data_IF_405905319258
#
_entry.id   IF_405905319258
#
_cell.length_a   1.000
_cell.length_b   1.000
_cell.length_c   1.000
_cell.angle_alpha   90.00
_cell.angle_beta   90.00
_cell.angle_gamma   90.00
#
_symmetry.space_group_name_H-M   'P 1'
#
loop_
_entity.id
_entity.type
_entity.pdbx_description
1 polymer ?
#
# COMPACT_ATOMS: atom_id res chain seq x y z
N UNK A 1 -16.94 34.92 8.34
CA UNK A 1 -15.67 33.36 7.98
C UNK A 1 -15.77 31.82 8.02
N UNK A 2 -15.80 31.05 7.24
CA UNK A 2 -15.25 31.31 5.90
C UNK A 2 -16.25 29.82 5.43
N UNK A 3 -16.13 29.58 3.79
CA UNK A 3 -15.94 30.07 2.76
C UNK A 3 -16.12 29.38 1.28
N UNK A 4 -16.38 29.49 0.42
CA UNK A 4 -16.21 29.25 -1.15
C UNK A 4 -15.68 27.98 -1.64
N UNK A 5 -15.97 27.10 -2.75
CA UNK A 5 -17.08 27.35 -3.74
C UNK A 5 -17.25 25.92 -4.55
N UNK A 6 -17.01 25.58 -5.83
CA UNK A 6 -17.05 25.76 -7.10
C UNK A 6 -18.03 25.02 -7.86
N UNK A 7 -18.41 24.58 -8.77
CA UNK A 7 -17.77 25.31 -10.36
C UNK A 7 -18.73 25.48 -11.43
N UNK A 8 -18.65 26.84 -12.61
CA UNK A 8 -17.46 26.87 -12.93
C UNK A 8 -17.98 28.32 -13.43
N UNK A 9 -16.23 29.05 -14.72
CA UNK A 9 -16.34 30.92 -14.80
C UNK A 9 -17.29 30.99 -16.19
N UNK A 10 -18.20 31.44 -16.24
CA UNK A 10 -18.90 32.85 -17.48
C UNK A 10 -18.50 34.33 -16.70
N UNK A 11 -17.95 34.86 -16.89
CA UNK A 11 -16.98 36.47 -16.66
C UNK A 11 -18.10 37.29 -17.01
N UNK A 12 -18.68 38.12 -15.78
CA UNK A 12 -19.41 39.41 -15.68
C UNK A 12 -18.59 40.07 -14.38
N UNK A 13 -18.44 41.41 -15.31
CA UNK A 13 -18.08 43.02 -14.17
C UNK A 13 -16.71 42.27 -14.06
N UNK A 14 -15.60 43.02 -14.88
CA UNK A 14 -14.06 43.06 -14.79
C UNK A 14 -13.43 43.58 -16.52
N UNK A 15 -12.72 44.46 -16.31
CA UNK A 15 -11.87 44.43 -17.95
C UNK A 15 -10.86 43.27 -18.09
N UNK A 16 -10.44 42.66 -17.05
CA UNK A 16 -9.27 41.29 -16.91
C UNK A 16 -9.58 40.21 -16.18
N UNK A 17 -9.02 39.45 -16.08
CA UNK A 17 -9.24 38.24 -15.17
C UNK A 17 -7.88 36.88 -15.27
N UNK A 18 -7.33 36.70 -14.05
CA UNK A 18 -6.48 35.95 -13.93
C UNK A 18 -6.53 34.10 -13.59
N UNK A 19 -6.70 33.45 -14.61
CA UNK A 19 -7.00 32.03 -14.25
C UNK A 19 -5.61 31.33 -14.08
N UNK A 20 -5.69 30.27 -12.78
CA UNK A 20 -4.45 29.34 -12.95
C UNK A 20 -4.72 28.42 -14.08
N UNK A 21 -3.57 27.54 -14.56
CA UNK A 21 -3.74 27.14 -15.50
C UNK A 21 -3.53 25.21 -15.26
N UNK A 22 -2.51 25.29 -13.75
CA UNK A 22 -2.54 24.24 -13.19
C UNK A 22 -3.27 24.06 -11.91
N UNK A 23 -3.61 22.47 -11.26
CA UNK A 23 -4.00 22.97 -10.28
C UNK A 23 -3.24 22.89 -8.59
N UNK A 24 -2.63 23.89 -8.14
CA UNK A 24 -2.18 24.29 -7.21
C UNK A 24 -2.46 24.56 -5.94
N UNK A 25 -2.18 24.15 -4.93
CA UNK A 25 -2.41 23.78 -3.49
C UNK A 25 -2.03 25.20 -3.14
N UNK A 26 -3.22 26.54 -2.62
CA UNK A 26 -2.81 27.88 -2.22
C UNK A 26 -2.81 28.06 -0.60
N UNK A 27 -2.43 27.84 0.03
CA UNK A 27 -2.16 28.60 1.56
C UNK A 27 -2.70 29.44 1.84
N UNK A 28 -3.54 30.06 3.20
CA UNK A 28 -4.28 31.41 3.13
C UNK A 28 -2.93 32.37 3.34
N UNK A 29 -1.91 32.10 3.71
CA UNK A 29 -0.68 32.90 3.78
C UNK A 29 -0.08 33.65 2.54
N UNK A 30 -0.20 32.55 1.17
CA UNK A 30 -0.57 33.11 0.17
C UNK A 30 -1.48 33.81 -0.59
N UNK A 31 -2.82 33.56 -0.38
CA UNK A 31 -3.86 33.93 -0.60
C UNK A 31 -3.73 35.72 0.11
N UNK A 32 -3.30 35.58 1.10
CA UNK A 32 -2.71 37.21 2.09
C UNK A 32 -2.00 38.02 1.21
N UNK A 33 -0.84 37.12 1.21
CA UNK A 33 0.17 38.10 0.83
C UNK A 33 0.52 38.46 -0.86
N UNK A 34 -0.46 37.30 -1.58
CA UNK A 34 -1.29 37.98 -3.01
C UNK A 34 -2.13 39.18 -3.02
N UNK A 35 -3.00 39.52 -2.11
CA UNK A 35 -3.74 40.33 -1.37
C UNK A 35 -2.98 41.70 -1.34
N UNK A 36 -2.12 41.89 -0.40
CA UNK A 36 -1.17 42.76 0.03
C UNK A 36 -0.37 43.52 -1.05
N UNK A 37 0.00 42.34 -2.08
CA UNK A 37 0.65 42.74 -3.63
C UNK A 37 0.20 43.16 -4.43
N UNK A 38 -1.03 42.94 -4.97
CA UNK A 38 -2.16 44.08 -5.80
C UNK A 38 -3.04 45.05 -4.90
N UNK A 39 -2.94 45.09 -3.66
CA UNK A 39 -3.33 46.05 -2.80
C UNK A 39 -2.18 47.29 -2.86
N UNK A 40 -1.04 46.95 -2.98
CA UNK A 40 0.21 48.08 -2.91
C UNK A 40 0.41 48.24 -4.65
N UNK A 41 0.11 47.55 -5.57
CA UNK A 41 0.36 48.28 -6.92
C UNK A 41 -0.67 48.89 -7.60
N UNK A 42 -2.13 48.52 -6.96
CA UNK A 42 -3.15 49.39 -7.50
C UNK A 42 -3.16 50.77 -6.68
N UNK A 43 -3.13 51.69 -7.68
CA UNK A 43 -3.03 53.14 -7.36
C UNK A 43 -4.73 52.98 -7.05
N UNK A 44 -4.31 54.35 -5.64
CA UNK A 44 -6.09 54.43 -5.44
C UNK A 44 -7.20 54.80 -5.66
N UNK A 45 -8.19 53.94 -5.99
CA UNK A 45 -9.43 54.01 -7.06
C UNK A 45 -10.22 52.27 -7.13
N UNK A 46 -9.29 51.49 -7.32
CA UNK A 46 -9.70 49.86 -7.44
C UNK A 46 -10.46 48.75 -6.23
N UNK A 47 -11.26 48.55 -6.17
CA UNK A 47 -12.21 47.62 -5.42
C UNK A 47 -11.88 46.27 -6.16
N UNK A 48 -10.54 45.40 -5.25
CA UNK A 48 -10.23 44.51 -5.88
C UNK A 48 -10.76 42.54 -5.20
N UNK A 49 -11.43 42.20 -5.65
CA UNK A 49 -12.15 40.68 -5.36
C UNK A 49 -11.14 39.39 -5.42
N UNK A 50 -10.82 39.03 -4.60
CA UNK A 50 -10.22 38.08 -4.47
C UNK A 50 -11.27 36.27 -4.36
N UNK A 51 -11.50 36.03 -5.36
CA UNK A 51 -12.60 34.40 -5.12
C UNK A 51 -12.09 33.18 -5.16
N UNK A 52 -11.66 32.78 -4.71
CA UNK A 52 -10.45 30.89 -4.50
C UNK A 52 -11.57 30.32 -4.39
N UNK A 53 -11.91 29.60 -5.60
CA UNK A 53 -12.81 28.09 -5.41
C UNK A 53 -12.61 27.10 -5.60
N UNK A 54 -12.87 25.94 -4.76
CA UNK A 54 -11.81 24.24 -4.97
C UNK A 54 -13.08 23.99 -6.10
N UNK A 55 -11.91 22.88 -7.06
CA UNK A 55 -12.51 22.14 -8.25
C UNK A 55 -13.88 21.27 -7.98
N UNK A 56 -14.33 20.35 -7.09
CA UNK A 56 -15.48 19.88 -6.90
C UNK A 56 -15.98 19.98 -5.45
N UNK A 57 -17.19 20.06 -5.50
CA UNK A 57 -18.08 19.59 -4.26
C UNK A 57 -18.94 18.21 -4.00
N UNK A 58 -18.61 17.22 -2.82
CA UNK A 58 -19.11 16.06 -2.84
C UNK A 58 -20.08 15.98 -1.31
N UNK A 59 -21.59 16.57 -1.72
CA UNK A 59 -22.37 16.22 -0.64
C UNK A 59 -24.14 15.68 -0.91
N UNK A 60 -24.20 14.73 0.08
CA UNK A 60 -25.69 14.50 -0.75
C UNK A 60 -26.72 15.64 -0.22
N UNK A 61 -28.30 15.13 -1.28
CA UNK A 61 -28.74 16.49 -1.56
C UNK A 61 -30.30 16.56 -1.06
N UNK A 62 -30.53 16.08 -0.36
CA UNK A 62 -31.73 14.99 0.24
C UNK A 62 -32.38 15.51 1.07
N UNK A 63 -32.40 16.86 1.85
CA UNK A 63 -32.80 16.99 3.38
C UNK A 63 -33.55 18.34 4.05
N UNK A 64 -33.14 19.44 3.16
CA UNK A 64 -33.26 20.90 3.19
C UNK A 64 -34.25 21.53 2.20
N UNK A 65 -34.95 22.04 2.79
CA UNK A 65 -36.48 22.69 2.05
C UNK A 65 -36.43 24.23 2.24
N UNK A 66 -35.86 24.79 1.49
CA UNK A 66 -35.79 26.21 1.26
C UNK A 66 -36.92 26.04 -0.17
N UNK A 67 -37.76 27.28 -0.35
CA UNK A 67 -38.66 27.19 -0.81
C UNK A 67 -39.16 28.46 -1.21
N UNK A 68 -40.14 28.94 -2.35
CA UNK A 68 -40.24 30.43 -2.46
C UNK A 68 -41.39 30.58 -1.38
N UNK A 69 -41.47 31.62 -0.58
CA UNK A 69 -42.24 32.62 1.08
C UNK A 69 -41.02 32.02 1.65
N UNK A 70 -40.12 31.28 1.78
CA UNK A 70 -39.14 31.12 3.43
C UNK A 70 -38.36 32.32 3.12
N UNK A 71 -38.41 32.71 4.25
CA UNK A 71 -37.82 33.56 4.85
C UNK A 71 -36.45 33.15 5.71
N UNK A 72 -35.35 34.33 5.37
CA UNK A 72 -33.89 33.60 5.63
C UNK A 72 -33.19 35.31 5.86
N UNK A 73 -32.50 34.65 7.69
CA UNK A 73 -31.78 35.87 7.85
C UNK A 73 -30.05 35.72 7.10
N UNK A 74 -29.90 36.98 6.65
CA UNK A 74 -28.80 37.03 5.86
C UNK A 74 -27.35 37.45 6.58
N UNK A 75 -26.53 36.66 6.19
CA UNK A 75 -25.47 36.62 6.94
C UNK A 75 -23.73 36.84 6.07
N UNK A 76 -24.16 37.98 5.41
CA UNK A 76 -22.99 39.09 4.84
C UNK A 76 -23.84 40.25 5.36
N UNK A 77 -22.48 41.45 5.10
CA UNK A 77 -22.33 42.65 5.99
C UNK A 77 -23.16 43.68 5.12
N UNK A 78 -23.99 43.14 3.98
CA UNK A 78 -24.25 43.62 3.17
C UNK A 78 -25.02 45.71 3.87
N UNK A 79 -25.91 44.51 4.77
CA UNK A 79 -26.76 45.97 5.39
C UNK A 79 -28.00 45.46 5.35
N UNK A 80 -28.45 44.47 4.60
CA UNK A 80 -29.81 43.51 4.71
C UNK A 80 -29.66 42.33 5.85
N UNK A 81 -30.99 42.43 6.62
CA UNK A 81 -31.16 41.72 7.76
C UNK A 81 -31.72 40.49 7.23
N UNK A 82 -33.09 40.34 6.72
CA UNK A 82 -34.11 39.65 6.58
C UNK A 82 -34.07 39.21 4.80
N UNK A 83 -34.04 38.26 4.56
CA UNK A 83 -34.47 37.91 3.00
C UNK A 83 -35.75 37.22 2.66
N UNK A 84 -36.96 37.69 1.99
CA UNK A 84 -37.93 36.58 1.62
C UNK A 84 -37.29 36.05 -0.11
N UNK A 85 -37.17 34.34 0.06
CA UNK A 85 -37.04 33.80 -1.04
C UNK A 85 -38.32 33.94 -2.44
N UNK A 86 -38.37 34.48 -2.96
CA UNK A 86 -39.20 33.89 -4.83
C UNK A 86 -39.01 33.13 -5.58
N UNK A 87 -37.95 33.39 -5.47
CA UNK A 87 -37.47 31.67 -6.83
C UNK A 87 -36.24 30.91 -6.67
N UNK A 88 -36.29 30.13 -7.19
CA UNK A 88 -34.87 29.10 -6.70
C UNK A 88 -34.69 29.02 -8.24
N UNK A 89 -32.97 29.74 -8.37
CA UNK A 89 -32.47 29.67 -10.09
C UNK A 89 -31.62 28.16 -10.24
N UNK A 90 -32.51 27.50 -11.29
CA UNK A 90 -31.52 26.16 -11.61
C UNK A 90 -32.37 25.53 -13.31
N UNK A 91 -31.69 25.13 -13.50
CA UNK A 91 -31.64 24.22 -15.29
C UNK A 91 -32.84 23.33 -14.91
N UNK A 92 -33.83 23.16 -14.26
CA UNK A 92 -35.16 22.39 -13.62
C UNK A 92 -35.96 23.35 -12.76
N UNK A 93 -37.47 22.78 -13.30
CA UNK A 93 -38.65 23.66 -12.35
C UNK A 93 -38.62 22.87 -10.97
N UNK A 94 -37.42 23.17 -9.93
CA UNK A 94 -37.50 22.81 -8.49
C UNK A 94 -38.04 23.18 -7.34
N UNK A 95 -38.79 22.85 -6.70
CA UNK A 95 -39.92 23.23 -5.33
C UNK A 95 -38.99 23.56 -4.55
N UNK A 96 -37.84 22.91 -4.46
CA UNK A 96 -36.35 23.54 -3.05
C UNK A 96 -35.60 23.30 -3.83
N UNK A 97 -34.89 24.38 -2.54
CA UNK A 97 -33.43 24.92 -2.99
C UNK A 97 -32.41 24.08 -1.83
N UNK A 98 -31.44 23.77 -1.92
CA UNK A 98 -30.10 23.24 -0.73
C UNK A 98 -28.59 24.31 -0.59
N UNK A 99 -28.47 23.95 -0.03
CA UNK A 99 -26.70 25.00 0.49
C UNK A 99 -26.23 24.61 -0.81
N UNK A 100 -25.78 25.75 -1.16
CA UNK A 100 -24.97 26.07 -2.64
C UNK A 100 -25.79 26.51 -3.68
N UNK A 101 -27.15 26.25 -3.91
CA UNK A 101 -28.64 26.68 -4.71
C UNK A 101 -28.43 28.56 -4.62
N UNK A 102 -28.91 28.83 -5.72
CA UNK A 102 -28.74 30.32 -5.88
C UNK A 102 -30.72 31.05 -5.56
N UNK A 103 -31.08 31.67 -5.20
CA UNK A 103 -32.20 32.52 -5.35
C UNK A 103 -32.26 33.54 -5.30
N UNK A 104 -33.44 33.94 -6.00
CA UNK A 104 -33.88 35.32 -5.56
C UNK A 104 -34.70 35.65 -4.71
N UNK A 105 -34.22 36.88 -3.96
CA UNK A 105 -35.30 36.89 -2.88
C UNK A 105 -35.55 38.64 -2.40
N UNK A 106 -36.36 38.74 -2.01
CA UNK A 106 -36.37 40.28 -1.25
C UNK A 106 -36.46 40.65 -0.28
N UNK A 107 -35.33 41.76 0.42
CA UNK A 107 -34.88 42.45 1.56
C UNK A 107 -36.78 42.83 1.78
N UNK A 108 -36.70 42.55 3.37
CA UNK A 108 -37.79 42.25 4.19
C UNK A 108 -37.38 43.46 5.55
N UNK A 109 -35.96 43.50 5.69
CA UNK A 109 -35.45 43.99 6.75
C UNK A 109 -33.99 44.46 6.28
N UNK A 110 -33.38 45.84 6.59
CA UNK A 110 -32.13 46.14 6.35
C UNK A 110 -31.86 47.60 7.51
N UNK A 111 -30.77 47.41 8.02
CA UNK A 111 -30.40 48.65 8.03
C UNK A 111 -30.29 50.07 7.88
N UNK A 112 -30.17 50.64 8.52
CA UNK A 112 -30.89 52.49 8.38
C UNK A 112 -29.36 53.11 7.80
N UNK A 113 -29.54 53.90 6.73
CA UNK A 113 -28.61 54.98 6.31
C UNK A 113 -26.98 53.48 5.60
N UNK A 114 -27.70 52.22 4.75
CA UNK A 114 -26.94 51.48 4.31
C UNK A 114 -27.33 51.67 2.48
N UNK A 115 -26.73 51.56 2.03
CA UNK A 115 -26.94 51.92 0.10
C UNK A 115 -27.88 50.47 -0.12
N UNK A 116 -28.87 49.88 0.57
CA UNK A 116 -29.94 48.96 0.05
C UNK A 116 -31.23 49.27 0.66
N UNK A 117 -32.10 49.12 -0.25
CA UNK A 117 -33.89 49.52 0.29
C UNK A 117 -34.71 48.23 0.45
N UNK A 118 -35.74 48.57 1.38
CA UNK A 118 -36.53 47.65 1.46
C UNK A 118 -37.23 47.31 0.16
N UNK A 119 -37.25 46.21 -0.12
CA UNK A 119 -37.99 45.57 -1.09
C UNK A 119 -37.45 45.34 -2.17
N UNK A 120 -36.01 45.49 -2.42
CA UNK A 120 -35.63 45.34 -3.05
C UNK A 120 -34.83 44.32 -3.88
N UNK A 121 -34.78 43.77 -4.91
CA UNK A 121 -35.09 42.35 -5.48
C UNK A 121 -33.44 42.02 -5.60
N UNK A 122 -32.91 40.74 -4.79
CA UNK A 122 -31.72 40.79 -4.97
C UNK A 122 -31.31 39.00 -4.82
N UNK A 123 -29.94 38.82 -5.42
CA UNK A 123 -29.58 37.08 -5.92
C UNK A 123 -29.06 36.59 -4.60
N UNK A 124 -29.31 36.16 -3.61
CA UNK A 124 -28.60 35.28 -2.42
C UNK A 124 -28.41 33.50 -3.10
N UNK A 125 -27.29 33.16 -2.02
CA UNK A 125 -27.00 31.71 -2.45
C UNK A 125 -27.48 31.20 -0.32
N UNK A 126 -27.93 29.95 -0.54
CA UNK A 126 -27.96 29.45 0.66
C UNK A 126 -26.70 28.90 1.20
N UNK A 127 -26.21 29.70 2.04
CA UNK A 127 -25.14 29.14 2.88
C UNK A 127 -24.83 28.49 4.30
N UNK A 128 -26.22 27.83 4.93
CA UNK A 128 -26.42 27.53 5.82
C UNK A 128 -27.87 27.01 6.22
N UNK A 129 -28.41 26.29 6.83
CA UNK A 129 -30.15 25.58 7.08
C UNK A 129 -30.02 25.41 8.72
N UNK A 130 -31.47 25.30 8.90
CA UNK A 130 -31.76 25.28 10.54
C UNK A 130 -31.85 24.21 10.98
N UNK A 131 -31.52 23.35 9.78
CA UNK A 131 -31.59 21.76 10.57
C UNK A 131 -30.41 20.80 10.33
N UNK A 132 -29.72 19.81 11.54
CA UNK A 132 -29.10 19.31 10.89
C UNK A 132 -29.32 18.23 9.98
N UNK A 133 -27.74 18.16 9.28
CA UNK A 133 -27.85 17.24 8.22
C UNK A 133 -27.23 15.87 8.61
N UNK A 134 -28.85 14.60 8.32
CA UNK A 134 -28.15 13.13 8.17
C UNK A 134 -27.08 12.68 7.82
N UNK A 135 -26.27 12.27 8.07
CA UNK A 135 -24.83 10.82 7.55
C UNK A 135 -25.75 9.95 7.32
N UNK A 136 -25.29 9.21 6.57
CA UNK A 136 -25.88 7.65 6.77
C UNK A 136 -25.77 6.51 7.30
N UNK A 137 -25.03 6.88 8.24
CA UNK A 137 -24.19 5.83 9.47
C UNK A 137 -25.02 6.15 10.74
N UNK A 138 -25.49 6.85 10.73
CA UNK A 138 -26.14 7.07 12.24
C UNK A 138 -27.79 7.90 11.84
N UNK A 139 -28.45 7.09 12.82
CA UNK A 139 -30.15 7.92 12.00
C UNK A 139 -30.58 8.33 13.76
N UNK A 140 -29.76 8.74 14.47
CA UNK A 140 -30.11 9.66 15.40
C UNK A 140 -29.24 10.48 16.03
N UNK A 141 -28.24 10.70 15.61
CA UNK A 141 -27.00 11.51 15.46
C UNK A 141 -26.12 11.31 16.76
N UNK A 142 -26.41 10.36 17.42
CA UNK A 142 -25.61 10.56 18.57
C UNK A 142 -23.94 10.18 18.85
N UNK A 143 -23.22 10.94 19.39
CA UNK A 143 -21.71 11.35 19.63
C UNK A 143 -21.52 9.96 19.79
N UNK A 144 -20.68 9.11 19.46
CA UNK A 144 -19.83 8.04 19.41
C UNK A 144 -18.95 7.82 20.04
N UNK A 145 -18.36 8.49 20.94
CA UNK A 145 -16.92 9.04 21.83
C UNK A 145 -16.82 10.64 21.91
N UNK A 146 -16.83 10.69 22.85
CA UNK A 146 -16.12 12.55 23.32
C UNK A 146 -15.20 12.01 24.80
N UNK A 147 -14.02 13.66 24.36
CA UNK A 147 -13.22 13.54 25.70
C UNK A 147 -12.82 15.14 25.49
N UNK A 148 -12.28 15.03 26.90
CA UNK A 148 -12.13 17.11 26.82
C UNK A 148 -10.70 16.89 27.85
N UNK A 149 -9.52 17.74 28.11
CA UNK A 149 -9.07 18.09 29.07
C UNK A 149 -9.76 18.17 30.41
N UNK A 150 -11.11 18.58 30.65
CA UNK A 150 -11.86 18.32 31.64
C UNK A 150 -11.80 17.08 32.18
N UNK A 151 -12.44 16.11 31.20
CA UNK A 151 -12.44 14.68 31.71
C UNK A 151 -11.11 13.84 31.96
N UNK A 152 -10.54 14.39 31.30
CA UNK A 152 -9.02 13.64 31.37
C UNK A 152 -8.69 14.44 33.07
N UNK A 153 -9.11 15.09 33.38
CA UNK A 153 -8.47 15.35 35.12
C UNK A 153 -7.57 16.73 34.92
N UNK A 154 -7.56 17.56 33.79
CA UNK A 154 -6.81 18.39 33.72
C UNK A 154 -7.73 20.11 34.51
N UNK A 155 -7.16 20.50 35.45
CA UNK A 155 -7.53 21.30 35.83
C UNK A 155 -6.67 22.97 35.84
N UNK A 156 -7.35 24.01 35.89
CA UNK A 156 -6.76 25.59 35.65
C UNK A 156 -5.78 25.61 34.39
N UNK A 157 -4.81 26.23 34.29
CA UNK A 157 -4.03 26.64 33.35
C UNK A 157 -3.27 25.23 32.58
N UNK A 158 -3.24 24.29 33.13
CA UNK A 158 -2.95 23.08 32.87
C UNK A 158 -3.73 22.51 31.52
N UNK A 159 -5.28 22.84 31.61
CA UNK A 159 -6.01 22.57 30.87
C UNK A 159 -5.56 22.86 29.06
N UNK A 160 -5.27 24.10 29.04
CA UNK A 160 -4.32 24.66 27.57
C UNK A 160 -2.89 23.86 27.12
N UNK A 161 -2.75 22.59 28.14
CA UNK A 161 -1.76 22.38 27.49
C UNK A 161 -1.60 21.74 26.12
N UNK A 162 -0.43 21.25 25.43
CA UNK A 162 -0.60 20.15 24.10
C UNK A 162 -0.46 18.88 24.59
N UNK A 163 0.16 18.23 25.92
CA UNK A 163 -0.32 17.18 26.82
C UNK A 163 -1.81 16.68 26.60
N UNK A 164 -2.54 17.82 27.42
CA UNK A 164 -3.84 17.65 27.54
C UNK A 164 -5.10 17.64 26.67
N UNK A 165 -4.77 17.73 25.41
CA UNK A 165 -5.06 17.95 23.94
C UNK A 165 -4.46 16.43 23.23
N UNK A 166 -3.17 16.20 23.63
CA UNK A 166 -3.31 14.84 23.26
C UNK A 166 -3.55 13.85 23.98
N UNK A 167 -3.84 13.57 24.82
CA UNK A 167 -4.49 12.88 25.59
C UNK A 167 -5.89 12.61 26.00
N UNK A 168 -6.86 13.89 25.85
CA UNK A 168 -8.06 13.82 25.40
C UNK A 168 -8.49 13.32 23.85
N UNK A 169 -7.43 14.00 22.67
CA UNK A 169 -7.83 13.24 21.66
C UNK A 169 -7.63 11.37 21.78
N UNK A 170 -6.63 10.74 22.16
CA UNK A 170 -6.21 9.89 22.62
C UNK A 170 -7.41 8.52 23.43
N UNK A 171 -7.92 9.46 24.31
CA UNK A 171 -8.73 9.10 24.74
C UNK A 171 -10.46 8.50 24.21
N UNK A 172 -10.39 9.46 23.80
CA UNK A 172 -11.44 9.79 22.36
C UNK A 172 -11.74 8.55 21.41
N UNK A 173 -10.20 8.45 21.04
CA UNK A 173 -9.94 7.57 19.68
C UNK A 173 -9.75 6.00 20.52
N UNK A 174 -9.06 5.71 21.36
CA UNK A 174 -9.54 4.54 22.09
C UNK A 174 -11.00 4.20 21.99
N UNK A 175 -11.39 4.70 22.98
CA UNK A 175 -13.36 4.40 22.97
C UNK A 175 -14.02 3.70 21.42
N UNK A 176 -13.77 4.69 20.64
CA UNK A 176 -14.21 3.93 19.19
C UNK A 176 -13.15 2.77 18.15
N UNK A 177 -12.33 2.78 18.59
CA UNK A 177 -11.65 1.46 18.44
C UNK A 177 -11.66 0.53 18.72
N UNK A 178 -12.05 0.67 20.15
CA UNK A 178 -12.43 -0.42 21.06
C UNK A 178 -14.08 -0.63 20.98
N UNK A 179 -14.93 -0.19 19.92
CA UNK A 179 -15.94 -0.23 19.57
C UNK A 179 -15.55 -0.97 18.03
N UNK A 180 -14.62 -1.23 17.66
CA UNK A 180 -14.36 -2.22 16.30
C UNK A 180 -14.58 -1.03 15.22
N UNK A 181 -14.30 0.64 15.07
CA UNK A 181 -14.41 1.31 14.30
C UNK A 181 -13.15 1.42 13.36
N UNK A 182 -12.88 0.46 12.35
CA UNK A 182 -11.93 0.24 10.88
C UNK A 182 -11.76 1.48 10.36
N UNK A 183 -12.43 2.42 10.31
CA UNK A 183 -12.19 3.74 9.55
C UNK A 183 -12.74 5.27 9.83
N UNK A 184 -12.37 6.15 10.19
CA UNK A 184 -12.77 7.32 10.17
C UNK A 184 -12.29 8.65 9.65
N UNK A 185 -12.62 9.51 9.01
CA UNK A 185 -12.25 10.63 8.66
C UNK A 185 -12.05 11.73 9.75
N UNK A 186 -11.27 12.66 10.36
CA UNK A 186 -10.63 12.95 11.30
C UNK A 186 -10.46 14.43 11.23
N UNK A 187 -11.62 15.48 11.00
CA UNK A 187 -11.64 16.76 10.93
C UNK A 187 -11.25 17.57 12.68
N UNK A 188 -10.09 18.32 12.12
CA UNK A 188 -9.19 19.37 13.69
C UNK A 188 -9.43 20.55 12.96
N UNK A 189 -9.66 21.42 13.59
CA UNK A 189 -9.85 22.88 13.58
C UNK A 189 -8.75 23.72 14.68
N UNK A 190 -8.77 24.76 14.82
CA UNK A 190 -8.01 25.59 15.17
C UNK A 190 -6.24 25.74 14.93
N UNK A 191 -5.19 26.74 15.57
CA UNK A 191 -3.88 26.23 15.44
C UNK A 191 -3.51 26.16 16.89
N UNK A 192 -2.13 26.24 16.75
CA UNK A 192 -1.15 26.16 18.11
C UNK A 192 -1.17 24.74 18.67
N UNK A 193 0.16 24.49 19.51
CA UNK A 193 0.87 23.27 19.41
C UNK A 193 -0.28 21.92 20.36
N UNK A 194 -1.27 22.73 20.61
CA UNK A 194 -2.54 21.68 21.02
C UNK A 194 -2.60 20.45 19.96
N UNK A 195 -2.81 21.55 18.60
CA UNK A 195 -3.35 20.94 17.62
C UNK A 195 -1.97 19.57 17.31
N UNK A 196 -1.32 19.99 16.78
CA UNK A 196 -0.38 19.19 17.25
C UNK A 196 0.74 18.20 17.62
N UNK A 197 -0.05 18.03 18.66
CA UNK A 197 -0.54 17.10 19.64
C UNK A 197 -1.37 16.40 19.72
N UNK A 198 -2.37 16.85 19.15
CA UNK A 198 -3.75 16.09 18.67
C UNK A 198 -3.30 15.18 17.76
N UNK A 199 -2.57 15.62 16.72
CA UNK A 199 -2.13 15.06 15.21
C UNK A 199 -1.36 14.16 15.69
N UNK A 200 -0.07 14.22 16.19
CA UNK A 200 0.99 12.97 16.95
C UNK A 200 -0.17 12.06 17.53
N UNK A 201 -1.26 12.29 18.31
CA UNK A 201 -1.38 11.27 18.63
C UNK A 201 -2.70 10.34 18.07
N UNK A 202 -3.34 11.17 17.24
CA UNK A 202 -3.61 10.23 15.89
C UNK A 202 -2.56 9.55 15.14
N UNK A 203 -1.98 10.15 14.61
CA UNK A 203 -1.13 8.98 13.97
C UNK A 203 -0.27 8.09 14.59
N UNK A 204 0.17 8.04 16.00
CA UNK A 204 0.12 6.75 16.92
C UNK A 204 -1.24 6.15 16.54
N UNK A 205 -2.01 6.08 17.58
CA UNK A 205 -3.54 5.35 17.53
C UNK A 205 -4.10 4.84 15.71
N UNK A 206 -3.56 5.49 14.87
CA UNK A 206 -3.67 4.56 13.35
C UNK A 206 -2.94 4.04 12.84
N UNK A 207 -1.52 3.79 13.40
CA UNK A 207 -0.08 2.87 12.95
C UNK A 207 -0.10 1.45 13.60
N UNK A 208 -1.17 1.09 13.76
CA UNK A 208 -1.03 -0.28 13.70
C UNK A 208 -1.77 -1.27 12.80
N UNK A 209 -1.22 -0.85 11.22
CA UNK A 209 -1.44 -1.82 10.84
C UNK A 209 -0.31 -2.57 10.29
N UNK A 210 -0.58 -3.95 11.18
CA UNK A 210 0.09 -4.98 11.21
C UNK A 210 0.57 -5.82 9.71
N UNK A 211 2.03 -5.89 9.23
CA UNK A 211 2.05 -6.58 8.47
C UNK A 211 1.40 -7.86 8.19
N UNK A 212 1.06 -7.95 7.32
CA UNK A 212 0.33 -9.40 6.49
C UNK A 212 0.91 -10.04 5.41
N UNK A 213 1.36 -11.01 6.04
CA UNK A 213 2.23 -11.90 4.68
C UNK A 213 0.86 -12.86 4.46
N UNK A 214 0.36 -13.30 2.99
CA UNK A 214 -0.61 -13.91 2.72
C UNK A 214 0.35 -14.89 1.50
N UNK A 215 -0.04 -15.64 1.66
CA UNK A 215 -0.28 -17.28 0.45
C UNK A 215 -1.10 -16.45 -0.98
N UNK A 216 -0.87 -16.23 -1.92
CA UNK A 216 -1.80 -16.07 -2.49
C UNK A 216 -2.44 -17.24 -3.60
N UNK A 217 -1.48 -18.01 -3.79
CA UNK A 217 -1.34 -19.17 -4.95
C UNK A 217 0.07 -20.18 -4.89
N UNK A 218 -0.50 -21.00 -4.89
CA UNK A 218 0.93 -21.93 -4.49
C UNK A 218 -0.04 -23.36 -5.29
N UNK A 219 1.24 -24.00 -6.20
CA UNK A 219 0.82 -25.06 -7.10
C UNK A 219 2.16 -25.79 -6.76
N UNK A 220 1.86 -27.21 -7.38
CA UNK A 220 3.39 -28.17 -7.25
C UNK A 220 2.86 -28.30 -9.23
N UNK A 221 3.58 -27.76 -9.76
CA UNK A 221 3.58 -28.26 -11.21
C UNK A 221 4.29 -29.54 -11.70
N UNK A 222 5.25 -29.96 -10.68
CA UNK A 222 5.58 -31.41 -10.74
C UNK A 222 6.44 -31.90 -9.36
N UNK A 223 6.71 -33.14 -8.82
CA UNK A 223 7.45 -33.30 -7.45
C UNK A 223 8.10 -32.38 -7.41
N UNK A 224 9.43 -32.08 -8.53
CA UNK A 224 10.53 -31.20 -8.19
C UNK A 224 10.22 -29.63 -8.34
N UNK A 225 8.98 -28.90 -8.74
CA UNK A 225 8.74 -27.67 -9.58
C UNK A 225 7.55 -27.68 -8.38
N UNK A 226 7.48 -26.24 -7.13
CA UNK A 226 6.99 -25.84 -6.71
C UNK A 226 6.86 -24.42 -6.57
N UNK A 227 5.40 -23.85 -7.47
CA UNK A 227 5.46 -22.60 -7.61
C UNK A 227 4.30 -22.07 -6.28
N UNK A 228 5.32 -20.51 -5.81
CA UNK A 228 4.16 -19.88 -4.68
C UNK A 228 4.31 -18.70 -4.87
N UNK A 229 3.07 -17.91 -4.83
CA UNK A 229 3.27 -16.26 -4.53
C UNK A 229 2.45 -15.88 -3.53
N UNK A 230 3.20 -15.19 -2.97
CA UNK A 230 3.56 -14.40 -1.82
C UNK A 230 2.67 -13.03 -1.91
N UNK A 231 2.31 -12.39 -1.00
CA UNK A 231 1.94 -10.56 -0.74
C UNK A 231 2.34 -10.29 0.19
N UNK A 232 3.18 -9.29 0.88
CA UNK A 232 3.61 -8.27 2.00
C UNK A 232 2.52 -7.17 1.98
N UNK A 233 1.84 -7.02 2.99
CA UNK A 233 0.95 -5.57 2.34
C UNK A 233 0.46 -5.32 4.63
N UNK A 234 0.93 -3.74 4.67
CA UNK A 234 1.18 -2.82 3.66
C UNK A 234 2.44 -2.05 4.18
N UNK A 235 3.31 -2.02 3.11
CA UNK A 235 4.10 -1.30 3.00
C UNK A 235 4.19 0.22 2.42
N UNK A 236 5.52 0.94 3.05
CA UNK A 236 5.28 2.35 2.77
C UNK A 236 6.43 2.11 1.54
N UNK A 237 6.28 3.48 0.37
CA UNK A 237 6.78 3.45 -1.02
C UNK A 237 8.38 3.43 -0.57
N UNK A 238 9.35 2.51 -1.46
CA UNK A 238 10.86 2.74 -0.77
C UNK A 238 10.75 1.13 -0.20
N UNK A 239 10.16 0.94 0.72
CA UNK A 239 10.30 -0.56 1.41
C UNK A 239 10.18 -1.80 0.80
N UNK A 240 9.06 -1.48 -0.16
CA UNK A 240 8.93 -2.74 -1.05
C UNK A 240 10.41 -3.49 -1.66
N UNK A 241 11.18 -2.31 -2.08
CA UNK A 241 12.49 -2.69 -3.03
C UNK A 241 13.57 -3.17 -1.87
N UNK A 242 13.58 -2.59 -0.47
CA UNK A 242 14.29 -2.88 0.07
C UNK A 242 14.49 -4.56 0.53
N UNK A 243 12.81 -4.76 1.04
CA UNK A 243 12.58 -6.32 1.44
C UNK A 243 12.76 -7.14 0.36
N UNK A 244 12.36 -7.03 -0.71
CA UNK A 244 12.20 -7.67 -2.29
C UNK A 244 13.75 -7.90 -2.44
N UNK A 245 14.50 -7.04 -2.22
CA UNK A 245 15.84 -7.71 -2.42
C UNK A 245 16.57 -8.02 -1.67
N UNK A 246 16.57 -7.77 0.11
CA UNK A 246 17.00 -8.64 0.79
C UNK A 246 16.07 -9.98 0.73
N UNK A 247 14.86 -10.25 0.67
CA UNK A 247 14.33 -11.50 0.73
C UNK A 247 15.35 -12.55 -0.55
N UNK A 248 15.27 -12.09 -1.79
CA UNK A 248 15.93 -12.09 -3.01
C UNK A 248 17.13 -12.83 -3.17
N UNK A 249 18.13 -12.21 -2.06
CA UNK A 249 19.25 -12.22 -1.54
C UNK A 249 19.09 -13.43 -0.45
N UNK A 250 18.49 -14.00 0.61
CA UNK A 250 18.54 -14.63 1.24
C UNK A 250 17.70 -15.74 0.54
N UNK A 251 16.80 -15.38 0.10
CA UNK A 251 16.29 -17.35 -1.02
C UNK A 251 17.27 -17.56 -2.12
N UNK A 252 18.04 -16.92 -2.35
CA UNK A 252 18.97 -17.76 -3.71
C UNK A 252 20.30 -18.07 -3.02
N UNK A 253 20.78 -17.37 -1.76
CA UNK A 253 22.20 -17.74 -1.27
C UNK A 253 22.36 -18.16 -0.17
N UNK A 254 21.27 -17.92 1.20
CA UNK A 254 21.64 -18.60 2.30
C UNK A 254 20.75 -19.42 3.12
N UNK A 255 20.16 -19.97 2.26
CA UNK A 255 19.22 -21.35 2.11
C UNK A 255 20.22 -22.46 1.66
N UNK A 256 20.73 -23.72 2.71
CA UNK A 256 20.79 -24.46 2.69
C UNK A 256 20.45 -25.75 1.82
N UNK A 257 21.04 -26.00 0.38
CA UNK A 257 20.58 -27.37 -0.44
C UNK A 257 21.56 -28.68 0.46
N UNK A 258 21.11 -29.86 -0.87
CA UNK A 258 22.04 -31.04 -0.73
C UNK A 258 21.80 -31.53 -1.96
N UNK A 259 23.08 -31.59 -2.24
CA UNK A 259 23.30 -31.83 -3.63
C UNK A 259 24.87 -32.67 -4.18
N UNK A 260 24.52 -33.78 -5.28
CA UNK A 260 25.90 -34.05 -5.51
C UNK A 260 27.01 -33.49 -5.71
N UNK A 261 28.51 -33.65 -5.09
CA UNK A 261 29.48 -33.04 -5.52
C UNK A 261 30.56 -33.48 -6.50
N UNK A 262 30.72 -34.49 -6.16
CA UNK A 262 31.97 -35.29 -6.70
C UNK A 262 30.92 -36.83 -7.19
N UNK A 263 31.51 -37.35 -8.47
CA UNK A 263 31.45 -38.64 -8.67
C UNK A 263 32.64 -39.63 -8.96
N UNK A 264 32.61 -41.19 -8.36
CA UNK A 264 34.37 -41.30 -8.79
C UNK A 264 33.69 -42.89 -9.10
N UNK A 265 34.27 -43.30 -10.20
CA UNK A 265 34.35 -44.92 -10.56
C UNK A 265 35.89 -45.14 -11.41
N UNK A 266 36.01 -46.33 -11.10
CA UNK A 266 37.00 -47.04 -11.68
C UNK A 266 37.10 -46.93 -13.33
N UNK A 267 35.90 -47.21 -13.75
CA UNK A 267 35.57 -47.52 -15.53
C UNK A 267 35.61 -45.92 -16.17
N UNK A 268 35.70 -45.15 -15.57
CA UNK A 268 35.97 -43.40 -16.06
C UNK A 268 37.42 -43.07 -15.90
N UNK A 269 37.58 -42.93 -17.74
CA UNK A 269 39.08 -42.33 -17.57
C UNK A 269 38.91 -40.86 -18.01
N UNK A 270 37.97 -40.34 -18.18
CA UNK A 270 38.15 -38.98 -18.35
C UNK A 270 36.56 -38.47 -18.63
N UNK A 271 36.02 -37.46 -18.53
CA UNK A 271 34.81 -36.63 -18.66
C UNK A 271 33.50 -37.30 -19.77
N UNK A 272 34.29 -37.04 -20.54
CA UNK A 272 33.61 -36.85 -22.33
C UNK A 272 33.68 -38.60 -22.60
N UNK A 273 34.43 -39.77 -21.70
CA UNK A 273 34.56 -40.98 -22.25
C UNK A 273 33.43 -41.38 -22.28
N UNK A 274 32.92 -42.71 -23.39
CA UNK A 274 31.82 -43.81 -23.50
C UNK A 274 32.42 -45.22 -22.95
N UNK A 275 30.71 -45.20 -22.17
CA UNK A 275 31.11 -46.86 -21.64
C UNK A 275 30.63 -47.84 -22.20
N UNK A 276 31.64 -48.66 -22.60
CA UNK A 276 31.00 -50.04 -23.48
C UNK A 276 29.74 -50.50 -22.61
N UNK A 277 28.37 -50.91 -23.07
CA UNK A 277 27.25 -52.04 -22.36
C UNK A 277 26.52 -50.70 -22.25
N UNK A 278 26.94 -48.81 -22.31
CA UNK A 278 25.71 -48.24 -21.44
C UNK A 278 25.48 -47.15 -22.95
N UNK A 279 24.25 -46.83 -22.48
CA UNK A 279 23.87 -45.78 -23.90
C UNK A 279 24.41 -43.95 -23.87
N UNK A 280 24.43 -44.12 -22.51
CA UNK A 280 24.64 -42.31 -22.37
C UNK A 280 26.41 -42.27 -22.33
N UNK A 281 26.66 -40.96 -22.86
CA UNK A 281 28.21 -40.76 -22.00
C UNK A 281 28.09 -40.20 -20.88
N UNK A 282 29.63 -40.49 -20.36
CA UNK A 282 30.06 -40.03 -19.39
C UNK A 282 29.54 -38.48 -18.58
N UNK A 283 29.51 -37.89 -19.34
CA UNK A 283 28.89 -36.09 -19.43
C UNK A 283 27.51 -36.33 -19.23
N UNK A 284 27.08 -37.05 -20.13
CA UNK A 284 25.56 -37.13 -19.82
C UNK A 284 24.76 -37.58 -18.40
N UNK A 285 25.82 -38.83 -17.80
CA UNK A 285 25.43 -39.36 -16.91
C UNK A 285 25.68 -38.41 -15.63
N UNK A 286 26.73 -37.16 -16.02
CA UNK A 286 27.00 -36.40 -14.60
C UNK A 286 26.06 -35.47 -14.96
N UNK A 287 25.56 -35.08 -16.03
CA UNK A 287 24.47 -34.45 -15.94
C UNK A 287 23.14 -34.06 -15.30
N UNK A 288 23.10 -35.58 -15.81
CA UNK A 288 21.70 -36.65 -14.83
C UNK A 288 21.82 -36.51 -13.65
N UNK A 289 22.97 -37.09 -12.72
CA UNK A 289 23.10 -36.80 -11.39
C UNK A 289 23.24 -35.30 -11.14
N UNK A 290 24.00 -34.09 -11.56
CA UNK A 290 23.81 -33.06 -11.16
C UNK A 290 22.00 -32.47 -11.08
N UNK A 291 21.30 -33.20 -11.97
CA UNK A 291 19.84 -32.89 -11.34
C UNK A 291 19.06 -33.87 -10.54
N UNK A 292 19.56 -34.23 -9.94
CA UNK A 292 18.97 -35.27 -8.84
C UNK A 292 18.97 -34.52 -7.85
N UNK A 293 17.46 -34.27 -6.90
CA UNK A 293 17.06 -33.79 -5.99
C UNK A 293 17.10 -34.12 -4.81
N UNK A 294 17.92 -33.74 -3.99
CA UNK A 294 18.41 -34.57 -2.42
C UNK A 294 17.36 -33.41 -1.67
N UNK A 295 17.41 -34.18 -0.51
CA UNK A 295 16.81 -33.88 0.85
C UNK A 295 17.53 -34.47 1.74
N UNK A 296 18.36 -33.72 2.86
CA UNK A 296 19.31 -34.01 3.89
C UNK A 296 18.98 -33.55 5.00
N UNK A 297 18.77 -34.28 6.13
CA UNK A 297 18.76 -33.30 7.59
C UNK A 297 20.28 -33.66 8.29
N UNK A 298 21.18 -33.44 7.63
CA UNK A 298 22.26 -33.60 7.62
C UNK A 298 22.43 -32.02 9.10
N UNK A 299 23.38 -32.12 10.05
CA UNK A 299 23.42 -31.09 11.00
C UNK A 299 24.50 -31.08 11.76
N UNK A 300 25.66 -32.18 11.43
CA UNK A 300 26.94 -32.02 12.43
C UNK A 300 27.87 -32.51 11.29
N UNK A 301 28.08 -33.58 10.47
CA UNK A 301 28.54 -33.46 9.40
C UNK A 301 28.06 -32.75 7.99
N UNK A 302 28.51 -32.14 7.21
CA UNK A 302 28.45 -31.59 6.13
C UNK A 302 28.19 -32.50 4.55
N UNK A 303 29.15 -33.48 4.79
CA UNK A 303 29.66 -34.21 3.61
C UNK A 303 28.95 -35.54 4.65
N UNK A 304 28.48 -36.33 3.15
CA UNK A 304 28.28 -37.91 2.95
C UNK A 304 28.66 -38.63 1.75
N UNK A 305 28.82 -40.38 2.01
CA UNK A 305 28.73 -40.83 0.67
C UNK A 305 28.00 -41.50 0.49
N UNK A 306 27.20 -41.89 -0.99
CA UNK A 306 26.65 -42.86 -1.69
C UNK A 306 26.45 -43.80 -2.59
N UNK A 307 26.19 -44.73 -3.11
CA UNK A 307 26.61 -45.17 -4.38
C UNK A 307 25.31 -45.97 -5.11
N UNK A 308 26.11 -45.60 -6.69
CA UNK A 308 25.17 -46.76 -7.22
C UNK A 308 26.12 -47.66 -7.62
N UNK A 309 25.14 -48.90 -7.75
CA UNK A 309 26.07 -50.58 -8.01
C UNK A 309 24.83 -51.35 -8.82
N UNK A 310 24.99 -51.31 -9.89
CA UNK A 310 23.71 -52.22 -11.14
C UNK A 310 24.25 -52.62 -11.53
N UNK A 311 23.96 -53.89 -11.90
CA UNK A 311 23.79 -55.11 -13.26
C UNK A 311 23.11 -55.10 -13.88
N UNK A 312 23.16 -54.92 -15.62
CA UNK A 312 23.02 -54.66 -16.77
C UNK A 312 22.60 -55.95 -17.03
N UNK A 313 21.80 -55.89 -18.07
CA UNK A 313 20.81 -55.18 -18.78
C UNK A 313 19.72 -54.31 -17.85
N UNK A 314 19.41 -52.95 -18.64
CA UNK A 314 18.45 -52.84 -17.70
C UNK A 314 18.48 -50.76 -17.37
N UNK A 315 17.82 -50.03 -17.02
CA UNK A 315 17.66 -49.09 -16.84
C UNK A 315 17.83 -48.56 -15.30
N UNK A 316 19.05 -47.50 -14.91
CA UNK A 316 19.66 -47.17 -13.84
C UNK A 316 18.49 -45.81 -13.72
N UNK A 317 17.89 -45.59 -12.11
CA UNK A 317 17.12 -44.44 -11.67
C UNK A 317 17.65 -43.92 -10.87
N UNK A 318 17.34 -42.86 -9.92
CA UNK A 318 17.40 -42.48 -9.00
C UNK A 318 17.73 -43.13 -7.77
N UNK A 319 15.90 -43.97 -8.06
CA UNK A 319 15.66 -45.12 -6.28
C UNK A 319 16.97 -46.18 -6.86
N UNK A 320 17.64 -46.00 -7.55
CA UNK A 320 18.85 -47.42 -7.59
C UNK A 320 20.38 -46.68 -6.93
N UNK A 321 20.21 -45.45 -6.09
CA UNK A 321 21.20 -44.71 -5.11
C UNK A 321 21.11 -45.09 -4.22
N UNK A 322 22.28 -46.15 -3.61
CA UNK A 322 22.28 -46.63 -2.32
C UNK A 322 22.72 -45.22 -1.10
N UNK A 323 21.85 -44.79 -0.69
CA UNK A 323 21.96 -43.70 0.09
C UNK A 323 22.01 -43.44 1.73
N UNK A 324 22.47 -43.45 2.51
CA UNK A 324 22.53 -43.03 3.93
C UNK A 324 21.04 -42.81 4.63
N UNK A 325 21.09 -43.26 6.26
CA UNK A 325 19.58 -42.86 6.29
C UNK A 325 18.89 -41.34 6.96
N UNK A 326 19.57 -40.58 6.25
CA UNK A 326 19.37 -39.06 6.83
C UNK A 326 19.58 -38.03 5.18
N UNK A 327 19.72 -38.95 4.03
CA UNK A 327 19.45 -38.68 2.55
C UNK A 327 18.00 -39.35 2.27
N UNK A 328 17.21 -37.71 1.84
CA UNK A 328 15.83 -38.42 0.88
C UNK A 328 16.06 -38.03 -0.44
N UNK A 329 15.56 -38.82 -1.80
CA UNK A 329 15.44 -38.21 -3.23
C UNK A 329 13.50 -37.76 -3.11
N UNK A 330 14.00 -37.03 -3.58
CA UNK A 330 12.67 -36.04 -4.04
C UNK A 330 12.07 -36.75 -5.04
N UNK A 331 12.77 -36.84 -6.03
CA UNK A 331 12.09 -37.81 -7.40
C UNK A 331 12.61 -39.27 -7.54
N UNK A 332 12.52 -40.27 -7.28
CA UNK A 332 13.12 -41.45 -7.54
C UNK A 332 12.94 -41.70 -8.75
N UNK A 333 12.14 -41.61 -9.51
CA UNK A 333 11.73 -41.82 -10.84
C UNK A 333 12.62 -41.19 -11.87
N UNK A 334 13.56 -40.37 -11.59
CA UNK A 334 14.49 -39.63 -12.68
C UNK A 334 15.45 -40.60 -13.06
N UNK A 335 15.83 -40.80 -14.10
CA UNK A 335 16.59 -41.41 -15.16
C UNK A 335 18.21 -40.87 -14.87
N UNK A 336 19.08 -42.12 -14.85
CA UNK A 336 20.82 -41.89 -14.67
C UNK A 336 21.18 -42.32 -16.17
N UNK A 337 20.85 -43.83 -16.04
CA UNK A 337 21.56 -44.15 -17.48
C UNK A 337 20.97 -45.30 -17.99
N UNK A 338 21.16 -45.97 -18.83
CA UNK A 338 20.72 -47.31 -19.80
C UNK A 338 21.76 -48.36 -19.90
N UNK A 339 21.67 -49.98 -19.26
CA UNK A 339 22.78 -50.52 -19.59
C UNK A 339 22.30 -51.52 -20.46
N UNK A 340 22.29 -51.43 -21.92
CA UNK A 340 22.69 -52.36 -23.21
C UNK A 340 22.82 -53.77 -23.03
N UNK A 341 23.99 -54.08 -22.09
CA UNK A 341 25.02 -54.72 -21.93
C UNK A 341 24.88 -55.61 -20.69
N UNK A 342 25.49 -56.62 -19.82
CA UNK A 342 25.46 -57.57 -18.87
C UNK A 342 26.71 -56.87 -18.02
N UNK A 343 26.60 -55.27 -18.43
CA UNK A 343 27.80 -54.61 -17.58
C UNK A 343 27.29 -54.25 -15.63
N UNK A 344 28.35 -54.34 -15.44
CA UNK A 344 28.03 -53.70 -14.14
C UNK A 344 28.37 -52.41 -13.82
N UNK A 345 27.70 -51.24 -13.31
CA UNK A 345 27.65 -50.05 -13.46
C UNK A 345 28.37 -49.69 -12.00
N UNK A 346 29.35 -49.24 -11.23
CA UNK A 346 29.65 -48.54 -10.03
C UNK A 346 29.97 -47.59 -9.92
N UNK A 347 29.58 -46.33 -9.15
CA UNK A 347 29.76 -44.96 -8.88
C UNK A 347 29.49 -44.86 -7.64
N UNK A 348 30.87 -44.11 -6.89
CA UNK A 348 31.15 -43.48 -5.84
C UNK A 348 30.56 -42.22 -5.27
N UNK A 349 29.50 -41.69 -4.83
CA UNK A 349 28.98 -40.80 -4.61
C UNK A 349 29.07 -39.96 -3.59
N UNK A 350 29.76 -38.49 -4.05
CA UNK A 350 29.99 -37.70 -2.43
C UNK A 350 28.48 -36.43 -3.13
N UNK A 351 28.03 -36.58 -1.52
CA UNK A 351 27.30 -35.73 -1.36
C UNK A 351 27.70 -34.58 -0.39
N UNK A 352 27.27 -33.28 -0.70
CA UNK A 352 27.35 -31.80 0.16
C UNK A 352 26.20 -31.32 0.80
N UNK A 353 26.07 -30.55 1.74
CA UNK A 353 24.97 -29.65 2.26
C UNK A 353 25.53 -28.53 2.69
N UNK A 354 25.36 -27.45 1.89
CA UNK A 354 25.90 -26.39 1.78
C UNK A 354 24.92 -25.41 1.32
N UNK A 355 25.32 -23.59 1.50
CA UNK A 355 24.29 -22.55 0.83
C UNK A 355 24.83 -21.88 0.23
N UNK A 356 24.19 -21.45 -1.48
CA UNK A 356 24.30 -20.46 -2.38
C UNK A 356 25.76 -21.21 -2.91
N UNK A 357 25.72 -20.61 -4.18
CA UNK A 357 26.43 -21.17 -5.32
C UNK A 357 27.94 -21.01 -5.11
N UNK A 358 28.55 -22.07 -4.94
CA UNK A 358 30.13 -22.46 -4.82
C UNK A 358 30.39 -22.71 -6.10
N UNK A 359 31.31 -22.46 -7.36
CA UNK A 359 32.32 -22.43 -8.37
C UNK A 359 33.74 -22.95 -7.44
N UNK A 360 33.72 -24.11 -6.91
CA UNK A 360 35.08 -24.59 -6.34
C UNK A 360 36.15 -24.80 -7.53
N UNK A 361 37.07 -24.04 -6.88
CA UNK A 361 38.27 -23.76 -7.76
C UNK A 361 39.09 -25.61 -8.64
N UNK A 362 39.23 -25.81 -9.30
CA UNK A 362 39.92 -26.63 -10.09
C UNK A 362 41.11 -27.52 -9.65
N UNK A 363 40.50 -28.29 -8.40
CA UNK A 363 41.24 -29.17 -7.63
C UNK A 363 41.95 -30.56 -8.12
N UNK A 364 42.85 -30.29 -9.10
CA UNK A 364 43.73 -31.48 -9.34
C UNK A 364 42.82 -32.77 -9.56
N UNK A 365 43.16 -33.87 -10.17
CA UNK A 365 42.50 -34.76 -10.99
C UNK A 365 43.52 -36.03 -10.14
N UNK A 366 43.61 -35.82 -9.00
CA UNK A 366 44.75 -36.82 -8.25
C UNK A 366 44.39 -38.06 -7.64
N UNK A 367 43.06 -37.82 -7.57
CA UNK A 367 42.18 -39.23 -7.39
C UNK A 367 40.68 -40.08 -7.55
N UNK A 368 41.19 -39.88 -8.70
CA UNK A 368 40.14 -40.41 -9.88
C UNK A 368 38.84 -40.07 -9.90
N UNK A 369 38.10 -38.76 -8.88
CA UNK A 369 36.72 -38.26 -8.51
C UNK A 369 36.70 -36.97 -9.72
N UNK A 370 35.81 -37.00 -10.44
CA UNK A 370 34.82 -35.66 -11.35
C UNK A 370 34.27 -34.90 -10.33
N UNK A 371 34.42 -34.10 -10.51
CA UNK A 371 33.39 -32.84 -9.67
C UNK A 371 32.81 -32.50 -10.44
N UNK A 372 31.40 -32.58 -9.71
CA UNK A 372 30.04 -31.70 -10.15
C UNK A 372 29.51 -30.49 -9.58
N UNK A 373 29.09 -29.75 -10.44
CA UNK A 373 29.50 -28.37 -10.39
C UNK A 373 28.07 -28.14 -9.71
N UNK A 374 28.33 -27.77 -8.42
CA UNK A 374 27.30 -27.76 -7.25
C UNK A 374 26.51 -26.41 -7.07
N UNK A 375 24.78 -27.25 -7.32
CA UNK A 375 23.83 -26.45 -7.30
C UNK A 375 22.97 -26.32 -5.65
N UNK A 376 23.30 -26.02 -4.94
CA UNK A 376 23.24 -25.99 -3.28
C UNK A 376 21.29 -24.94 -3.53
N UNK A 377 20.56 -24.52 -4.48
CA UNK A 377 19.60 -23.74 -4.56
C UNK A 377 18.47 -24.34 -4.77
N UNK A 378 18.03 -24.26 -3.57
CA UNK A 378 16.72 -24.88 -3.26
C UNK A 378 15.48 -24.00 -4.13
N UNK A 379 15.83 -22.84 -4.60
CA UNK A 379 15.10 -22.28 -5.41
C UNK A 379 15.91 -21.57 -7.03
N UNK A 380 14.79 -22.32 -7.83
CA UNK A 380 15.53 -21.80 -9.07
C UNK A 380 15.17 -20.35 -10.07
N UNK A 381 14.11 -19.99 -9.45
CA UNK A 381 13.61 -18.37 -9.82
C UNK A 381 13.39 -17.85 -8.74
N UNK A 382 13.63 -16.33 -8.72
CA UNK A 382 12.87 -15.41 -7.30
C UNK A 382 12.37 -13.95 -8.19
N UNK A 383 11.32 -13.73 -8.25
CA UNK A 383 10.93 -12.48 -8.64
C UNK A 383 10.20 -11.80 -7.31
N UNK A 384 10.52 -10.40 -7.60
CA UNK A 384 9.70 -9.41 -6.28
C UNK A 384 9.60 -8.17 -7.32
#
# INVERSE_FOLDING_TARGET
MKGISYRGNHICFGKYALQALEPAWITSRQIEAGRRAMTRNARRGGKIWVRIFPDKTRYNKKNDMIQPQTHLNVADNSGARELMCIRIIGASNRRYAHIGDVIVAVIKDAVPNMPLERSEVVRAVIVRTCKELKRDNDVRGRVVSWSSAGTCGFRGTRRGTPFAAQTAAGNAIRAVVDQGMQRAEVMIKGPGLGRDAALRAIRRSVSTRTLQWQCVESAADSKRLFYGRFILAPLRKGQADTIGIAMRRALLGEIEGTCITRAKSEKISHEYSTIMGIQESVHEILMNLKEIVLRSNLYRNRTCEASICVRGPGYVTAQDIILPPYVEIVDNTQHIASLTEPVELVIGLQIEKNSGYFIKAPNTFQDGSYPIDPVFNAYSKCES
#
